data_IF_349641304706
#
_entry.id   IF_349641304706
#
_cell.length_a   1.000
_cell.length_b   1.000
_cell.length_c   1.000
_cell.angle_alpha   90.00
_cell.angle_beta   90.00
_cell.angle_gamma   90.00
#
_symmetry.space_group_name_H-M   'P 1'
#
loop_
_entity.id
_entity.type
_entity.pdbx_description
1 polymer ?
#
# COMPACT_ATOMS: atom_id res chain seq x y z
N UNK A 1 -8.29 -19.52 -18.13
CA UNK A 1 -9.28 -20.20 -17.77
C UNK A 1 -10.52 -20.01 -16.72
N UNK A 2 -11.79 -20.32 -16.54
CA UNK A 2 -12.79 -20.19 -15.73
C UNK A 2 -11.78 -21.31 -14.10
N UNK A 3 -11.37 -22.16 -14.29
CA UNK A 3 -10.70 -22.56 -13.29
C UNK A 3 -8.88 -21.42 -12.99
N UNK A 4 -8.47 -21.32 -13.48
CA UNK A 4 -7.36 -20.03 -13.31
C UNK A 4 -8.15 -18.62 -12.81
N UNK A 5 -9.20 -18.39 -13.32
CA UNK A 5 -10.22 -16.87 -12.43
C UNK A 5 -10.22 -17.36 -11.35
N UNK A 6 -10.98 -18.34 -10.78
CA UNK A 6 -11.19 -19.21 -9.80
C UNK A 6 -10.24 -18.95 -8.54
N UNK A 7 -9.29 -19.63 -8.85
CA UNK A 7 -7.79 -19.73 -8.22
C UNK A 7 -7.26 -18.35 -7.85
N UNK A 8 -7.45 -17.08 -8.93
CA UNK A 8 -7.26 -15.69 -8.58
C UNK A 8 -7.95 -14.89 -7.72
N UNK A 9 -8.94 -15.34 -7.91
CA UNK A 9 -10.30 -15.11 -6.98
C UNK A 9 -10.11 -15.37 -5.08
N UNK A 10 -9.52 -17.21 -4.99
CA UNK A 10 -9.39 -17.76 -3.76
C UNK A 10 -8.27 -16.67 -3.49
N UNK A 11 -7.25 -16.98 -4.33
CA UNK A 11 -5.87 -16.25 -4.08
C UNK A 11 -6.21 -14.57 -2.98
N UNK A 12 -7.04 -13.87 -4.20
CA UNK A 12 -7.21 -12.78 -3.71
C UNK A 12 -8.05 -12.60 -2.12
N UNK A 13 -8.81 -14.05 -1.70
CA UNK A 13 -9.80 -14.04 -1.12
C UNK A 13 -8.32 -13.66 0.20
N UNK A 14 -7.86 -14.85 0.28
CA UNK A 14 -6.64 -15.53 1.30
C UNK A 14 -5.67 -14.23 1.43
N UNK A 15 -5.71 -13.38 0.40
CA UNK A 15 -5.09 -12.10 0.70
C UNK A 15 -5.06 -11.15 1.67
N UNK A 16 -6.80 -10.82 1.67
CA UNK A 16 -7.44 -10.47 2.62
C UNK A 16 -7.39 -10.92 3.53
N UNK A 17 -8.14 -12.07 3.96
CA UNK A 17 -7.51 -12.95 5.30
C UNK A 17 -6.40 -12.87 5.95
N UNK A 18 -5.23 -12.38 4.98
CA UNK A 18 -3.78 -12.68 5.74
C UNK A 18 -3.88 -11.26 6.84
N UNK A 19 -3.76 -10.15 5.70
CA UNK A 19 -3.61 -8.77 5.99
C UNK A 19 -4.71 -8.19 7.08
N UNK A 20 -6.23 -8.70 7.13
CA UNK A 20 -6.75 -8.05 8.25
C UNK A 20 -5.93 -8.98 9.39
N UNK A 21 -5.74 -10.66 9.08
CA UNK A 21 -5.03 -10.70 10.69
C UNK A 21 -3.92 -10.04 10.84
N UNK A 22 -3.53 -9.45 10.42
CA UNK A 22 -2.15 -7.83 10.80
C UNK A 22 -2.41 -6.82 11.77
N UNK A 23 -4.28 -6.28 10.97
CA UNK A 23 -4.25 -4.84 11.23
C UNK A 23 -3.71 -4.47 13.18
N UNK A 24 -3.49 -5.54 13.82
CA UNK A 24 -3.68 -5.36 15.62
C UNK A 24 -2.16 -6.18 15.61
N UNK A 25 -1.84 -6.74 14.78
CA UNK A 25 -0.24 -7.09 15.93
C UNK A 25 0.78 -6.76 14.80
N UNK A 26 0.46 -6.17 13.56
CA UNK A 26 2.53 -5.69 12.92
C UNK A 26 2.86 -4.42 14.17
N UNK A 27 2.13 -3.67 14.74
CA UNK A 27 3.18 -2.78 15.98
C UNK A 27 3.51 -3.64 17.22
N UNK A 28 3.22 -4.48 17.42
CA UNK A 28 3.62 -5.29 18.41
C UNK A 28 5.05 -6.35 17.55
N UNK A 29 5.02 -6.23 16.83
CA UNK A 29 6.01 -7.08 16.18
C UNK A 29 7.08 -6.07 15.37
N UNK A 30 7.07 -4.35 15.17
CA UNK A 30 7.64 -3.94 14.61
C UNK A 30 8.33 -2.61 15.76
N UNK A 31 7.01 -2.44 16.34
CA UNK A 31 7.51 -1.67 17.09
C UNK A 31 8.59 -1.74 18.28
N UNK A 32 9.12 -0.88 19.51
CA UNK A 32 10.18 -0.98 20.13
C UNK A 32 9.77 -0.25 21.54
N UNK A 33 10.51 -0.91 22.58
CA UNK A 33 10.07 -0.12 24.01
C UNK A 33 11.81 0.38 24.14
N UNK A 34 12.43 1.05 23.42
CA UNK A 34 14.27 1.03 24.01
C UNK A 34 14.49 1.52 25.25
N UNK A 35 15.39 1.11 25.91
CA UNK A 35 16.33 1.11 27.16
C UNK A 35 17.15 2.26 26.67
N UNK A 36 17.03 3.30 27.68
CA UNK A 36 17.74 4.89 27.51
C UNK A 36 18.38 5.04 29.12
N UNK A 37 19.21 5.52 28.93
CA UNK A 37 20.30 5.99 30.48
C UNK A 37 19.34 7.13 31.06
N UNK A 38 18.56 8.15 30.36
CA UNK A 38 17.97 9.04 31.22
C UNK A 38 16.76 8.51 31.92
N UNK A 39 15.75 9.09 33.00
CA UNK A 39 14.68 8.76 33.41
C UNK A 39 13.30 8.85 32.77
N UNK A 40 13.84 8.06 31.55
CA UNK A 40 12.46 8.09 30.47
C UNK A 40 11.94 7.02 30.04
N UNK A 41 10.60 6.26 30.18
CA UNK A 41 10.33 5.57 28.57
C UNK A 41 10.61 5.83 27.20
N UNK A 42 11.20 5.49 26.20
CA UNK A 42 11.02 5.56 25.42
C UNK A 42 10.72 4.57 24.32
N UNK A 43 9.36 4.83 23.79
CA UNK A 43 9.01 3.92 22.62
C UNK A 43 9.09 4.32 20.89
N UNK A 44 9.28 3.25 20.25
CA UNK A 44 9.16 3.54 18.69
C UNK A 44 7.86 3.03 18.56
N UNK A 45 6.77 3.47 17.99
CA UNK A 45 5.70 3.02 17.58
C UNK A 45 5.89 3.38 15.86
N UNK A 46 4.71 2.91 14.96
CA UNK A 46 4.24 2.80 13.79
C UNK A 46 2.76 4.22 13.66
N UNK A 47 3.01 4.72 12.99
CA UNK A 47 2.13 5.51 12.33
C UNK A 47 1.85 5.39 10.96
N UNK A 48 0.74 5.30 10.18
CA UNK A 48 0.76 5.87 8.88
C UNK A 48 1.32 6.69 8.20
N UNK A 49 1.91 6.88 7.21
CA UNK A 49 2.42 7.27 5.95
C UNK A 49 0.72 8.46 5.76
N UNK A 50 0.00 8.52 5.57
CA UNK A 50 -1.24 9.06 4.96
C UNK A 50 -1.65 8.43 3.74
N UNK A 51 -1.96 9.17 2.79
CA UNK A 51 -2.09 9.22 1.19
C UNK A 51 -1.23 8.17 0.19
N UNK A 52 -1.64 7.32 0.19
CA UNK A 52 -0.54 6.37 -0.86
C UNK A 52 -0.87 6.49 -1.84
N UNK A 53 -0.32 6.73 -3.27
CA UNK A 53 -0.89 6.85 -4.99
C UNK A 53 -0.26 5.87 -5.24
N UNK A 54 -1.59 4.53 -5.96
CA UNK A 54 -0.89 3.11 -5.98
C UNK A 54 -0.73 3.08 -8.15
N UNK A 55 0.53 2.61 -8.61
CA UNK A 55 -0.10 2.35 -10.13
C UNK A 55 0.30 0.46 -9.62
N UNK A 56 -1.02 0.30 -9.90
CA UNK A 56 -1.04 -0.81 -9.77
C UNK A 56 -0.91 -2.32 -11.03
N UNK A 57 -0.57 -3.34 -10.46
CA UNK A 57 0.29 -4.57 -11.57
C UNK A 57 -0.98 -4.36 -12.82
N UNK A 58 -0.18 -4.17 -14.08
CA UNK A 58 -1.10 -4.37 -15.36
C UNK A 58 -1.53 -5.63 -15.46
N UNK A 59 -0.53 -7.15 -15.30
CA UNK A 59 -0.84 -8.11 -15.56
C UNK A 59 -1.59 -9.35 -13.97
N UNK A 60 -1.85 -8.25 -13.13
CA UNK A 60 -2.57 -9.01 -11.99
C UNK A 60 -3.55 -8.04 -11.89
N UNK A 61 -4.66 -7.81 -12.43
CA UNK A 61 -5.47 -7.15 -12.04
C UNK A 61 -7.13 -7.01 -10.82
N UNK A 62 -6.76 -8.22 -10.51
CA UNK A 62 -7.58 -8.53 -9.16
C UNK A 62 -6.72 -8.85 -8.08
N UNK A 63 -5.88 -10.00 -8.03
CA UNK A 63 -4.49 -10.50 -7.07
C UNK A 63 -3.82 -9.15 -6.92
N UNK A 64 -3.42 -9.20 -7.95
CA UNK A 64 -1.83 -8.07 -7.39
C UNK A 64 -3.08 -6.65 -6.91
N UNK A 65 -3.86 -6.01 -7.54
CA UNK A 65 -5.05 -5.02 -6.92
C UNK A 65 -5.09 -5.40 -5.50
N UNK A 66 -5.61 -5.94 -4.85
CA UNK A 66 -5.69 -6.32 -3.36
C UNK A 66 -4.98 -6.67 -2.92
N UNK A 67 -3.83 -7.13 -3.34
CA UNK A 67 -2.42 -7.33 -2.90
C UNK A 67 -1.67 -5.98 -2.44
N UNK A 68 -1.81 -4.67 -3.32
CA UNK A 68 -1.25 -3.73 -2.97
C UNK A 68 -2.49 -2.92 -1.65
N UNK A 69 -3.40 -2.72 -2.09
CA UNK A 69 -4.21 -2.36 -1.85
C UNK A 69 -4.33 -2.56 0.00
N UNK A 70 -4.70 -3.57 0.37
CA UNK A 70 -4.45 -4.98 1.54
C UNK A 70 -3.57 -4.72 2.70
N UNK A 71 -2.38 -4.05 2.29
CA UNK A 71 -1.17 -3.61 3.24
C UNK A 71 -1.73 -2.20 3.68
N UNK A 72 -1.43 -1.63 2.81
CA UNK A 72 -1.76 0.16 2.81
C UNK A 72 -2.97 0.65 3.69
N UNK A 73 -4.22 -0.11 3.59
CA UNK A 73 -5.50 0.06 4.40
C UNK A 73 -5.45 -0.42 6.29
N UNK A 74 -4.07 -1.93 6.14
CA UNK A 74 -4.03 -2.83 7.19
C UNK A 74 -3.10 -1.81 8.45
N UNK A 75 -2.24 -1.22 7.53
CA UNK A 75 -1.27 -0.17 8.46
C UNK A 75 -2.08 1.36 8.68
N UNK A 76 -3.30 1.56 8.13
CA UNK A 76 -4.40 2.46 8.59
C UNK A 76 -4.37 4.02 7.47
N UNK A 77 -3.42 3.51 6.67
CA UNK A 77 -3.24 4.31 5.28
C UNK A 77 -4.40 4.33 4.28
N UNK A 78 -4.70 5.62 3.99
CA UNK A 78 -5.73 5.57 2.43
C UNK A 78 -5.42 5.70 0.94
N UNK A 79 -5.70 5.28 -0.07
CA UNK A 79 -5.07 4.71 -0.87
C UNK A 79 -6.20 5.65 -2.58
N UNK A 80 -5.41 5.76 -3.16
CA UNK A 80 -5.71 6.23 -4.59
C UNK A 80 -5.18 5.08 -5.57
N UNK A 81 -5.38 4.36 -6.01
CA UNK A 81 -4.93 3.24 -6.95
C UNK A 81 -5.57 3.43 -8.51
N UNK A 82 -4.55 3.41 -9.29
CA UNK A 82 -4.87 3.20 -10.67
C UNK A 82 -4.76 1.76 -11.28
N UNK A 83 -6.00 1.36 -11.54
CA UNK A 83 -6.01 -0.09 -11.91
C UNK A 83 -5.81 -0.37 -12.94
N UNK A 84 -5.45 -1.43 -13.57
CA UNK A 84 -4.95 -2.11 -14.62
C UNK A 84 -5.60 -1.15 -16.30
N UNK A 85 -4.39 -0.32 -17.08
CA UNK A 85 -5.45 -0.23 -18.30
C UNK A 85 -5.94 -1.22 -19.30
N UNK A 86 -5.37 -2.22 -18.58
CA UNK A 86 -5.82 -3.90 -19.74
C UNK A 86 -6.93 -4.26 -19.54
N UNK A 87 -6.90 -4.34 -18.24
CA UNK A 87 -7.86 -4.97 -17.89
C UNK A 87 -8.77 -4.66 -16.56
N UNK A 88 -9.67 -3.28 -16.74
CA UNK A 88 -10.16 -2.81 -15.60
C UNK A 88 -11.36 -3.14 -14.73
N UNK A 89 -12.18 -3.75 -15.41
CA UNK A 89 -13.50 -4.30 -15.27
C UNK A 89 -13.29 -5.33 -13.45
N UNK A 90 -11.91 -6.01 -13.35
CA UNK A 90 -12.11 -6.87 -11.58
C UNK A 90 -12.09 -6.06 -10.96
N UNK A 91 -11.25 -4.81 -11.28
CA UNK A 91 -11.24 -3.31 -10.32
C UNK A 91 -12.43 -2.45 -9.72
N UNK A 92 -13.37 -2.60 -10.89
CA UNK A 92 -14.27 -2.02 -10.42
C UNK A 92 -15.64 -2.60 -10.05
N UNK A 93 -15.34 -4.16 -10.43
CA UNK A 93 -16.55 -5.06 -10.21
C UNK A 93 -15.85 -5.42 -8.11
N UNK A 94 -14.87 -4.87 -7.87
CA UNK A 94 -13.80 -4.97 -6.70
C UNK A 94 -14.42 -3.31 -5.88
N UNK A 95 -14.75 -2.61 -6.61
CA UNK A 95 -15.67 -1.64 -5.89
C UNK A 95 -16.54 -1.46 -5.23
N UNK A 96 -17.79 -2.46 -6.33
CA UNK A 96 -18.73 -3.06 -5.33
C UNK A 96 -18.81 -3.65 -4.20
N UNK A 97 -17.49 -5.01 -3.99
CA UNK A 97 -16.84 -5.41 -2.85
C UNK A 97 -16.90 -4.77 -1.90
N UNK A 98 -15.78 -3.58 -1.66
CA UNK A 98 -15.64 -2.54 -1.16
C UNK A 98 -16.64 -2.11 -1.06
N UNK A 99 -17.87 -1.36 -1.51
CA UNK A 99 -19.17 -0.48 -0.89
C UNK A 99 -19.95 -1.48 -0.29
N UNK A 100 -19.89 -2.48 -0.47
CA UNK A 100 -20.83 -3.30 0.35
C UNK A 100 -20.23 -4.02 1.75
N UNK A 101 -18.93 -3.68 1.87
CA UNK A 101 -17.76 -4.02 2.88
C UNK A 101 -18.09 -2.93 3.90
N UNK A 102 -19.07 -1.75 3.77
CA UNK A 102 -18.74 -1.09 4.90
C UNK A 102 -17.18 0.04 4.74
N UNK A 103 -16.47 -0.36 3.73
CA UNK A 103 -15.47 0.54 3.78
C UNK A 103 -15.43 1.89 3.81
N UNK A 104 -14.89 2.91 5.14
CA UNK A 104 -15.20 4.36 5.16
C UNK A 104 -14.76 4.91 3.62
N UNK A 105 -15.78 5.85 3.09
CA UNK A 105 -15.55 7.04 2.07
C UNK A 105 -14.27 7.46 2.49
N UNK A 106 -13.34 7.43 0.68
CA UNK A 106 -12.43 8.14 1.15
C UNK A 106 -10.93 7.31 1.03
N UNK A 107 -10.90 5.70 2.23
CA UNK A 107 -9.85 5.28 2.24
C UNK A 107 -9.52 4.18 1.09
N UNK A 108 -10.11 4.40 0.28
CA UNK A 108 -9.76 3.55 -1.16
C UNK A 108 -10.63 3.71 -2.45
N UNK A 109 -9.94 4.38 -3.20
CA UNK A 109 -10.15 5.26 -4.31
C UNK A 109 -9.60 4.14 -5.57
N UNK A 110 -10.50 4.09 -6.00
CA UNK A 110 -9.82 3.31 -7.63
C UNK A 110 -10.18 4.08 -8.75
N UNK A 111 -9.23 4.37 -9.91
CA UNK A 111 -9.20 5.00 -10.92
C UNK A 111 -8.73 3.74 -12.08
N UNK A 112 -9.44 4.36 -13.11
CA UNK A 112 -9.10 3.25 -14.45
C UNK A 112 -8.84 4.65 -15.42
N UNK A 113 -8.16 4.56 -16.14
CA UNK A 113 -7.52 5.46 -17.56
C UNK A 113 -6.04 4.97 -17.95
N UNK A 114 -5.47 5.94 -18.76
CA UNK A 114 -4.24 5.67 -19.03
C UNK A 114 -3.28 5.70 -18.55
N UNK A 115 -2.31 5.27 -18.07
CA UNK A 115 -1.11 5.08 -17.28
C UNK A 115 -0.19 6.21 -17.47
N UNK A 116 0.21 6.23 -18.87
CA UNK A 116 1.12 7.30 -18.89
C UNK A 116 0.31 8.79 -18.80
N UNK A 117 -1.02 8.99 -19.00
CA UNK A 117 -1.57 10.42 -18.61
C UNK A 117 -1.43 10.80 -16.79
N UNK A 118 -1.59 9.63 -16.47
CA UNK A 118 -2.23 9.37 -15.25
C UNK A 118 -0.33 9.80 -14.11
N UNK A 119 0.75 9.10 -14.04
CA UNK A 119 1.53 8.82 -13.59
C UNK A 119 2.20 10.42 -12.97
N UNK A 120 1.98 11.00 -13.91
CA UNK A 120 2.42 12.40 -13.67
C UNK A 120 1.63 13.22 -12.21
N UNK A 121 0.18 12.47 -12.29
CA UNK A 121 -0.59 13.47 -11.04
C UNK A 121 -0.09 12.54 -10.04
N UNK A 122 -0.43 11.47 -10.30
CA UNK A 122 0.13 10.22 -9.10
C UNK A 122 1.25 10.76 -8.32
N UNK A 123 2.36 10.97 -9.20
CA UNK A 123 3.44 11.69 -8.44
C UNK A 123 3.82 13.07 -7.79
N UNK A 124 3.37 14.20 -8.51
CA UNK A 124 4.29 15.51 -8.97
C UNK A 124 2.37 15.82 -6.70
N UNK A 125 1.48 15.03 -6.52
CA UNK A 125 0.25 16.15 -6.13
C UNK A 125 1.23 16.04 -4.32
N UNK A 126 0.90 17.43 -4.28
CA UNK A 126 1.44 17.91 -2.79
C UNK A 126 0.75 16.77 -1.92
N UNK A 127 -0.64 16.71 -1.46
CA UNK A 127 -1.13 16.12 -0.87
C UNK A 127 -1.04 14.51 -0.80
N UNK A 128 0.05 14.03 -1.71
CA UNK A 128 -0.17 12.83 -1.31
C UNK A 128 1.35 12.09 -1.11
N UNK A 129 1.25 11.23 0.40
CA UNK A 129 2.68 10.81 1.22
C UNK A 129 3.27 10.34 0.72
N UNK A 130 2.90 9.24 -0.27
CA UNK A 130 3.86 8.40 -1.20
C UNK A 130 3.42 8.00 -2.38
N UNK A 131 3.65 7.48 -2.88
CA UNK A 131 3.73 6.41 -4.67
C UNK A 131 4.47 5.17 -4.51
N UNK A 132 3.20 4.27 -4.98
CA UNK A 132 3.74 2.69 -4.77
C UNK A 132 3.66 1.99 -6.52
N UNK A 133 4.66 1.71 -7.03
CA UNK A 133 4.77 1.49 -8.13
C UNK A 133 5.35 -0.46 -8.29
N UNK A 134 4.44 -1.37 -8.75
CA UNK A 134 4.65 -2.71 -8.90
C UNK A 134 5.25 -3.18 -10.07
N UNK A 135 5.24 -2.88 -11.19
CA UNK A 135 5.35 -3.28 -12.73
C UNK A 135 7.21 -2.53 -12.92
N UNK A 136 7.87 -3.35 -13.81
CA UNK A 136 9.26 -2.76 -13.91
C UNK A 136 8.84 -1.69 -15.49
N UNK A 137 8.47 -0.68 -14.74
CA UNK A 137 8.79 0.55 -15.73
C UNK A 137 10.02 1.06 -16.37
N UNK A 138 9.88 1.55 -17.51
CA UNK A 138 10.70 1.91 -17.86
C UNK A 138 12.19 3.47 -17.42
N UNK A 139 12.39 3.25 -17.73
CA UNK A 139 13.88 4.51 -17.07
C UNK A 139 13.44 5.88 -17.15
N UNK A 140 12.70 6.23 -18.14
CA UNK A 140 12.67 7.90 -18.39
C UNK A 140 10.85 7.73 -17.38
N UNK A 141 10.17 6.77 -17.32
CA UNK A 141 9.33 7.07 -15.97
C UNK A 141 9.45 6.80 -14.62
N UNK A 142 10.73 5.93 -14.52
CA UNK A 142 10.85 6.15 -12.96
C UNK A 142 11.85 7.29 -12.51
N UNK A 143 12.85 8.31 -13.49
CA UNK A 143 13.66 9.15 -13.64
C UNK A 143 12.25 10.53 -13.12
N UNK A 144 10.85 10.39 -14.01
CA UNK A 144 10.01 11.84 -13.86
C UNK A 144 9.64 11.09 -12.53
N UNK A 145 8.84 9.87 -12.13
CA UNK A 145 8.20 9.65 -10.84
C UNK A 145 9.41 10.11 -9.80
N UNK A 146 11.03 9.69 -9.64
CA UNK A 146 11.85 10.41 -8.52
C UNK A 146 11.42 12.15 -8.83
N UNK A 147 12.13 12.49 -9.48
CA UNK A 147 12.17 14.01 -9.88
C UNK A 147 10.76 14.54 -9.18
N UNK A 148 9.81 14.09 -9.94
CA UNK A 148 8.08 14.80 -9.18
C UNK A 148 8.02 14.57 -7.83
N UNK A 149 8.53 13.11 -6.83
CA UNK A 149 8.49 12.90 -6.21
C UNK A 149 8.89 13.90 -4.61
N UNK A 150 10.34 14.64 -5.44
CA UNK A 150 11.53 15.21 -4.64
C UNK A 150 10.86 17.05 -4.58
N UNK A 151 10.00 16.53 -5.22
CA UNK A 151 9.11 18.33 -4.88
C UNK A 151 8.24 18.37 -3.31
N UNK A 152 7.85 17.61 -3.04
CA UNK A 152 7.78 17.35 -1.44
C UNK A 152 7.65 16.21 -0.65
N UNK A 153 9.52 15.48 -1.03
CA UNK A 153 9.59 14.80 -0.70
C UNK A 153 9.09 13.63 -0.10
N UNK A 154 8.23 13.21 -1.16
CA UNK A 154 6.91 11.94 -0.70
C UNK A 154 8.22 10.53 -1.16
N UNK A 155 7.54 9.46 -0.20
CA UNK A 155 8.54 8.46 -0.46
C UNK A 155 7.97 7.59 -1.42
N UNK A 156 8.81 7.05 -2.50
CA UNK A 156 8.57 6.56 -3.78
C UNK A 156 8.49 4.71 -3.06
N UNK A 157 8.12 4.18 -3.44
CA UNK A 157 8.04 2.83 -2.60
C UNK A 157 7.94 2.06 -4.39
N UNK A 158 9.20 1.16 -4.44
CA UNK A 158 9.12 0.12 -5.63
C UNK A 158 8.96 -1.30 -5.49
N UNK A 159 8.24 -1.91 -5.86
CA UNK A 159 7.99 -3.25 -5.38
C UNK A 159 8.21 -4.46 -6.80
N UNK A 160 9.06 -4.99 -7.12
CA UNK A 160 9.03 -5.74 -8.55
C UNK A 160 8.57 -6.90 -8.04
N UNK A 161 6.99 -7.36 -8.30
CA UNK A 161 6.84 -8.48 -8.04
C UNK A 161 6.34 -8.99 -9.33
N UNK A 162 7.29 -10.13 -9.66
CA UNK A 162 6.72 -10.83 -11.22
C UNK A 162 5.93 -11.69 -11.01
N UNK A 163 5.44 -12.48 -9.88
CA UNK A 163 4.13 -13.43 -9.63
C UNK A 163 4.06 -12.84 -7.87
N UNK A 164 2.05 -12.95 -8.44
CA UNK A 164 1.39 -12.52 -7.42
C UNK A 164 1.00 -13.35 -6.62
N UNK A 165 0.84 -14.75 -6.65
CA UNK A 165 1.01 -16.19 -6.32
C UNK A 165 2.05 -16.92 -5.18
N UNK A 166 3.17 -15.62 -5.36
CA UNK A 166 3.98 -16.85 -4.69
C UNK A 166 3.42 -16.11 -3.13
N UNK A 167 4.11 -16.68 -1.87
CA UNK A 167 4.17 -16.37 -0.52
C UNK A 167 4.68 -14.98 -0.34
N UNK A 168 5.76 -15.53 -0.56
CA UNK A 168 6.22 -13.49 -0.52
C UNK A 168 5.72 -12.09 -1.04
N UNK A 169 5.17 -12.46 -1.62
CA UNK A 169 4.10 -11.23 -2.17
C UNK A 169 3.10 -10.76 -0.87
N UNK A 170 2.66 -11.98 0.02
CA UNK A 170 2.10 -11.28 1.53
C UNK A 170 2.81 -11.22 2.29
N UNK A 171 3.74 -10.36 2.91
CA UNK A 171 4.32 -10.23 4.15
C UNK A 171 4.14 -8.65 4.62
N UNK A 172 3.85 -8.69 6.07
CA UNK A 172 3.81 -7.89 7.23
C UNK A 172 4.57 -6.64 6.76
N UNK A 173 5.86 -6.49 6.27
CA UNK A 173 6.86 -5.82 5.89
C UNK A 173 6.38 -4.77 4.80
N UNK A 174 5.09 -5.41 4.11
CA UNK A 174 4.74 -4.20 3.34
C UNK A 174 3.66 -3.38 4.26
N UNK A 175 3.04 -3.99 4.88
CA UNK A 175 2.59 -2.73 5.89
C UNK A 175 3.66 -1.68 6.64
N UNK A 176 4.83 -2.38 6.55
CA UNK A 176 5.88 -1.18 7.53
C UNK A 176 6.25 -0.21 6.53
N UNK A 177 6.25 -0.75 4.35
CA UNK A 177 6.73 0.43 4.04
C UNK A 177 5.95 1.84 3.85
N UNK A 178 4.75 1.72 4.31
CA UNK A 178 3.75 2.77 4.11
C UNK A 178 3.28 3.17 5.88
N UNK A 179 4.60 3.14 6.81
CA UNK A 179 4.66 3.93 7.75
C UNK A 179 5.92 4.28 8.40
N UNK A 180 5.26 5.54 9.33
CA UNK A 180 6.60 6.22 9.97
C UNK A 180 6.82 5.98 11.26
N UNK A 181 8.29 5.93 11.84
CA UNK A 181 8.53 5.85 13.38
C UNK A 181 8.18 6.25 13.86
N UNK A 182 7.27 6.78 15.08
CA UNK A 182 7.24 8.20 15.72
C UNK A 182 7.74 7.33 16.94
N UNK A 183 8.94 8.61 17.34
CA UNK A 183 9.40 8.05 18.82
C UNK A 183 9.22 9.02 19.92
N UNK A 184 8.20 8.86 20.99
CA UNK A 184 7.70 9.33 21.88
C UNK A 184 8.51 9.02 23.38
N UNK A 185 8.74 9.95 24.06
CA UNK A 185 9.65 9.94 25.34
C UNK A 185 9.39 10.65 26.81
N UNK A 186 8.58 9.52 27.05
CA UNK A 186 7.48 9.61 28.20
C UNK A 186 8.40 10.14 30.12
N UNK A 187 8.88 11.37 30.62
CA UNK A 187 9.55 10.74 31.81
C UNK A 187 8.70 10.23 32.95
N UNK A 188 9.26 9.12 33.34
CA UNK A 188 9.14 7.96 34.85
C UNK A 188 8.92 8.97 36.28
N UNK A 189 7.64 8.75 36.57
CA UNK A 189 7.54 10.19 37.41
C UNK A 189 8.31 9.27 38.94
N UNK A 190 8.63 10.03 39.79
CA UNK A 190 9.58 9.76 40.97
C UNK A 190 8.53 9.62 41.81
#
# INVERSE_FOLDING_TARGET
>A
SKEEADADINASIDRLIYYAGWTDKYLQVFGSVNPVASSHFNFSILEPTGVVSVLAPEASPLLGLVSVISPIIAGGNTCIVHASEQYPLPAISFAEVLNSSDVPGGVVNIITGIRSELVEHFSSHMDVNSILYTDELDKETKTKIDELASNNIKRVVKKNISDWYEEDSANPYFIVDFQETKTTWHPVGF
#
